data_IF_957660220930
#
_entry.id   IF_957660220930
#
_cell.length_a   1.000
_cell.length_b   1.000
_cell.length_c   1.000
_cell.angle_alpha   90.00
_cell.angle_beta   90.00
_cell.angle_gamma   90.00
#
_symmetry.space_group_name_H-M   'P 1'
#
loop_
_entity.id
_entity.type
_entity.pdbx_description
1 polymer ?
#
# COMPACT_ATOMS: atom_id res chain seq x y z
N UNK A 1 -62.34 19.95 12.79
CA UNK A 1 -61.98 19.84 13.72
C UNK A 1 -60.71 18.86 13.35
N UNK A 2 -59.92 18.97 12.01
CA UNK A 2 -58.94 17.52 11.59
C UNK A 2 -57.60 17.93 11.61
N UNK A 3 -56.74 17.08 12.96
CA UNK A 3 -55.35 16.84 13.30
C UNK A 3 -54.89 16.06 12.01
N UNK A 4 -53.89 16.83 11.43
CA UNK A 4 -53.32 16.38 10.09
C UNK A 4 -51.97 16.02 11.00
N UNK A 5 -51.74 14.85 10.97
CA UNK A 5 -50.18 14.15 11.70
C UNK A 5 -49.64 14.13 10.00
N UNK A 6 -48.54 14.58 10.12
CA UNK A 6 -47.50 15.24 9.50
C UNK A 6 -46.54 13.92 10.00
N UNK A 7 -46.57 12.74 9.47
CA UNK A 7 -45.21 11.95 9.82
C UNK A 7 -43.77 12.23 8.71
N UNK A 8 -42.71 12.82 9.60
CA UNK A 8 -41.84 13.46 8.76
C UNK A 8 -41.31 12.34 9.18
N UNK A 9 -41.10 10.97 7.71
CA UNK A 9 -40.07 10.02 7.86
C UNK A 9 -38.63 10.42 7.15
N UNK A 10 -37.70 10.35 8.38
CA UNK A 10 -36.50 10.42 8.34
C UNK A 10 -36.01 9.04 7.44
N UNK A 11 -35.89 9.89 6.38
CA UNK A 11 -34.72 8.71 5.82
C UNK A 11 -33.98 8.98 5.74
N UNK A 12 -32.85 8.04 7.05
CA UNK A 12 -32.00 7.67 6.96
C UNK A 12 -31.05 7.45 5.73
N UNK A 13 -30.10 8.47 5.14
CA UNK A 13 -29.34 8.35 4.51
C UNK A 13 -28.33 7.32 4.52
N UNK A 14 -28.53 6.07 4.34
CA UNK A 14 -27.37 5.39 4.54
C UNK A 14 -26.51 5.62 4.29
N UNK A 15 -25.18 6.40 3.94
CA UNK A 15 -23.89 6.43 3.39
C UNK A 15 -23.78 4.99 2.84
N UNK A 16 -23.70 4.65 1.27
CA UNK A 16 -23.49 3.58 0.79
C UNK A 16 -21.75 3.36 0.87
N UNK A 17 -21.17 3.26 1.81
CA UNK A 17 -19.36 2.84 1.74
C UNK A 17 -19.79 1.44 1.13
N UNK A 18 -18.09 1.33 0.35
CA UNK A 18 -18.01 0.17 0.35
C UNK A 18 -16.67 -0.36 0.74
N UNK A 19 -16.88 -1.51 0.96
CA UNK A 19 -16.04 -2.10 1.81
C UNK A 19 -15.35 -3.45 1.45
N UNK A 20 -13.78 -3.24 1.11
CA UNK A 20 -13.30 -4.53 0.58
C UNK A 20 -12.67 -5.25 2.07
N UNK A 21 -12.68 -6.50 2.20
CA UNK A 21 -11.58 -6.61 3.62
C UNK A 21 -10.81 -7.04 2.80
N UNK A 22 -9.94 -7.15 3.49
CA UNK A 22 -8.34 -7.12 3.29
C UNK A 22 -8.01 -8.56 4.37
N UNK A 23 -7.28 -9.18 4.16
CA UNK A 23 -6.55 -10.61 4.87
C UNK A 23 -5.45 -10.54 4.80
N UNK A 24 -4.54 -10.36 5.95
CA UNK A 24 -3.12 -10.65 6.23
C UNK A 24 -2.80 -11.86 6.26
N UNK A 25 -1.96 -12.29 5.64
CA UNK A 25 -1.24 -13.10 5.10
C UNK A 25 0.32 -13.26 5.35
N UNK A 26 1.03 -14.38 5.66
CA UNK A 26 2.75 -14.30 5.63
C UNK A 26 3.20 -13.41 4.08
N UNK A 27 3.86 -12.48 4.73
CA UNK A 27 4.75 -12.02 3.61
C UNK A 27 5.81 -13.12 2.80
N UNK A 28 6.45 -12.33 1.85
CA UNK A 28 7.20 -13.53 0.84
C UNK A 28 8.87 -14.08 1.54
N UNK A 29 8.85 -12.55 2.23
CA UNK A 29 10.19 -12.45 3.51
C UNK A 29 10.17 -13.37 4.22
N UNK A 30 8.80 -13.09 5.24
CA UNK A 30 8.37 -14.28 6.55
C UNK A 30 7.85 -15.96 5.96
N UNK A 31 7.94 -16.39 4.56
CA UNK A 31 8.13 -17.56 3.90
C UNK A 31 9.30 -18.19 3.90
N UNK A 32 10.31 -17.10 2.93
CA UNK A 32 11.57 -17.54 3.06
C UNK A 32 12.52 -17.24 4.09
N UNK A 33 12.19 -17.14 5.22
CA UNK A 33 12.76 -17.29 6.57
C UNK A 33 12.39 -18.43 7.32
N UNK A 34 10.95 -18.68 7.03
CA UNK A 34 10.63 -20.02 7.71
C UNK A 34 11.11 -21.68 6.58
N UNK A 35 11.66 -20.98 5.31
CA UNK A 35 12.04 -22.08 4.91
C UNK A 35 13.82 -22.10 4.76
N UNK A 36 14.41 -21.54 5.27
CA UNK A 36 15.59 -20.68 6.00
C UNK A 36 16.68 -20.58 4.70
N UNK A 37 15.65 -19.70 3.58
CA UNK A 37 16.43 -19.44 2.07
C UNK A 37 16.56 -18.15 2.38
N UNK A 38 16.37 -17.25 3.38
CA UNK A 38 16.37 -15.48 3.02
C UNK A 38 17.09 -15.22 2.84
N UNK A 39 18.90 -15.45 3.92
CA UNK A 39 19.53 -15.34 3.38
C UNK A 39 20.54 -15.61 2.13
N UNK A 40 20.07 -16.76 1.54
CA UNK A 40 20.67 -17.11 -0.32
C UNK A 40 19.86 -15.71 -1.32
N UNK A 41 18.26 -16.00 -0.65
CA UNK A 41 17.48 -15.22 -1.36
C UNK A 41 17.49 -13.43 -1.57
N UNK A 42 18.44 -13.21 -0.44
CA UNK A 42 18.62 -11.46 -0.44
C UNK A 42 19.98 -11.13 -1.31
N UNK A 43 21.06 -12.31 -1.35
CA UNK A 43 22.08 -12.08 -2.21
C UNK A 43 21.84 -12.33 -3.30
N UNK A 44 21.14 -13.26 -3.78
CA UNK A 44 20.73 -13.05 -5.24
C UNK A 44 19.92 -11.83 -5.67
N UNK A 45 19.33 -11.71 -4.54
CA UNK A 45 17.72 -10.30 -5.48
C UNK A 45 18.44 -9.16 -4.26
N UNK A 46 19.46 -8.73 -4.41
CA UNK A 46 19.62 -7.51 -3.38
C UNK A 46 18.31 -6.56 -3.75
N UNK A 47 18.06 -5.67 -2.58
CA UNK A 47 17.01 -4.34 -2.71
C UNK A 47 18.13 -3.47 -3.34
N UNK A 48 17.49 -2.54 -4.40
CA UNK A 48 17.86 -2.09 -4.83
C UNK A 48 16.63 -0.94 -5.37
N UNK A 49 16.64 0.15 -4.29
CA UNK A 49 15.72 1.13 -4.46
C UNK A 49 16.29 2.19 -5.73
N UNK A 50 15.16 2.03 -6.52
CA UNK A 50 15.93 2.85 -8.29
C UNK A 50 15.79 4.56 -7.71
N UNK A 51 16.47 5.29 -8.46
CA UNK A 51 16.67 6.46 -7.98
C UNK A 51 15.53 7.12 -8.92
N UNK A 52 14.88 7.82 -8.54
CA UNK A 52 13.64 8.90 -9.19
C UNK A 52 15.13 9.91 -10.07
N UNK A 53 15.04 9.53 -11.30
CA UNK A 53 15.66 10.54 -12.42
C UNK A 53 14.63 11.12 -12.52
N UNK A 54 14.31 12.56 -12.38
CA UNK A 54 13.70 13.76 -12.49
C UNK A 54 13.78 13.95 -14.51
N UNK A 55 14.19 13.06 -15.10
CA UNK A 55 14.85 13.54 -16.35
C UNK A 55 14.22 12.66 -17.44
N UNK A 56 13.57 11.26 -17.25
CA UNK A 56 13.40 10.49 -18.33
C UNK A 56 12.29 10.51 -18.30
N UNK A 57 11.12 11.16 -19.58
CA UNK A 57 9.76 11.23 -19.59
C UNK A 57 9.42 10.19 -20.79
N UNK A 58 10.29 9.02 -20.61
CA UNK A 58 9.48 7.98 -21.32
C UNK A 58 9.71 6.75 -20.87
N UNK A 59 9.78 6.38 -19.41
CA UNK A 59 9.79 4.92 -18.62
C UNK A 59 9.04 5.73 -16.75
N UNK A 60 7.95 5.40 -16.99
CA UNK A 60 7.12 5.40 -15.78
C UNK A 60 7.91 4.35 -14.63
N UNK A 61 8.89 5.24 -14.06
CA UNK A 61 9.16 3.70 -13.23
C UNK A 61 8.59 4.16 -11.35
N UNK A 62 7.28 2.97 -11.51
CA UNK A 62 6.63 3.15 -10.03
C UNK A 62 7.85 2.94 -8.80
N UNK A 63 7.89 3.68 -7.89
CA UNK A 63 8.75 3.14 -6.79
C UNK A 63 7.65 2.00 -6.05
N UNK A 64 7.73 1.02 -5.55
CA UNK A 64 7.30 0.15 -4.55
C UNK A 64 8.60 -0.55 -4.26
N UNK A 65 8.82 0.24 -2.77
CA UNK A 65 10.14 -0.24 -1.96
C UNK A 65 9.41 -1.41 -0.89
N UNK A 66 9.53 -2.34 -1.68
CA UNK A 66 8.92 -4.06 -0.75
C UNK A 66 10.20 -4.51 -0.46
N UNK A 67 10.57 -4.70 1.00
CA UNK A 67 11.47 -6.27 1.12
C UNK A 67 10.91 -7.14 1.59
N UNK A 68 10.00 -7.40 0.26
CA UNK A 68 9.40 -8.99 0.85
C UNK A 68 8.36 -8.77 1.71
N UNK A 69 7.93 -7.91 2.34
CA UNK A 69 7.35 -7.89 3.74
C UNK A 69 5.43 -7.26 3.47
N UNK A 70 5.46 -7.42 2.33
CA UNK A 70 3.80 -7.19 1.63
C UNK A 70 2.97 -8.72 2.21
N UNK A 71 1.79 -7.71 3.01
CA UNK A 71 1.09 -8.77 3.86
C UNK A 71 0.12 -8.60 3.66
N UNK A 72 -1.14 -7.63 3.19
CA UNK A 72 -2.08 -7.22 3.38
C UNK A 72 -2.86 -7.18 1.50
N UNK A 73 -4.01 -8.00 1.00
CA UNK A 73 -4.61 -8.54 0.07
C UNK A 73 -6.04 -9.00 0.14
N UNK A 74 -6.48 -8.62 -0.64
CA UNK A 74 -8.26 -8.60 -1.09
C UNK A 74 -8.53 -8.99 -2.28
N UNK A 75 -9.52 -9.05 -2.46
CA UNK A 75 -10.10 -9.83 -3.44
C UNK A 75 -11.06 -9.22 -4.59
N UNK A 76 -10.95 -9.18 -6.04
CA UNK A 76 -11.08 -8.57 -7.08
C UNK A 76 -11.72 -9.74 -8.02
N UNK A 77 -12.76 -9.30 -8.88
CA UNK A 77 -13.18 -10.21 -10.25
C UNK A 77 -12.60 -9.41 -11.33
N UNK A 78 -12.72 -9.89 -12.43
CA UNK A 78 -12.27 -9.54 -13.39
C UNK A 78 -12.98 -10.58 -14.84
N UNK A 79 -13.37 -9.34 -15.84
CA UNK A 79 -14.25 -10.08 -17.08
C UNK A 79 -15.88 -10.84 -16.79
N UNK A 80 -16.30 -11.54 -17.91
CA UNK A 80 -17.66 -12.06 -17.67
C UNK A 80 -18.01 -13.15 -18.68
N UNK A 81 -17.83 -14.29 -18.06
CA UNK A 81 -18.26 -14.19 -16.32
C UNK A 81 -16.97 -14.30 -15.46
N UNK A 82 -17.14 -13.74 -14.25
CA UNK A 82 -15.92 -13.23 -13.36
C UNK A 82 -14.88 -14.32 -12.93
N UNK A 83 -13.55 -13.76 -12.95
CA UNK A 83 -12.72 -14.54 -12.80
C UNK A 83 -11.35 -13.87 -11.53
N UNK A 84 -11.52 -14.86 -10.46
CA UNK A 84 -11.60 -14.05 -9.59
C UNK A 84 -9.48 -13.94 -8.80
N UNK A 85 -8.93 -12.90 -8.48
CA UNK A 85 -7.75 -12.53 -7.93
C UNK A 85 -8.20 -11.77 -6.57
N UNK A 86 -6.85 -12.19 -6.30
CA UNK A 86 -6.12 -11.78 -4.73
C UNK A 86 -5.49 -10.40 -5.42
N UNK A 87 -5.34 -9.37 -4.81
CA UNK A 87 -4.32 -8.18 -5.04
C UNK A 87 -4.39 -7.30 -4.30
N UNK A 88 -2.91 -6.69 -4.20
CA UNK A 88 -2.43 -5.52 -2.68
C UNK A 88 -3.11 -4.59 -3.12
N UNK A 89 -3.89 -3.62 -2.61
CA UNK A 89 -4.23 -2.31 -2.73
C UNK A 89 -3.54 -1.25 -2.33
N UNK A 90 -2.57 -0.79 -3.10
CA UNK A 90 -1.62 -0.26 -3.40
C UNK A 90 -1.36 1.28 -3.33
N UNK A 91 -1.52 2.23 -2.65
CA UNK A 91 -1.35 3.38 -2.31
C UNK A 91 -0.09 4.08 -3.00
N UNK A 92 0.86 3.27 -3.13
CA UNK A 92 2.28 3.71 -3.83
C UNK A 92 2.09 3.64 -5.30
N UNK A 93 1.35 2.81 -5.83
CA UNK A 93 1.26 2.74 -7.35
C UNK A 93 0.25 3.13 -7.91
N UNK A 94 -0.47 3.20 -9.67
CA UNK A 94 -1.46 2.82 -9.86
C UNK A 94 -2.16 2.34 -11.14
N UNK A 95 -1.32 1.50 -11.45
CA UNK A 95 -1.65 0.56 -11.92
C UNK A 95 -2.39 -0.55 -11.36
N UNK A 96 -3.98 -1.27 -12.57
CA UNK A 96 -3.91 -2.76 -11.91
C UNK A 96 -3.53 -3.76 -12.95
N UNK A 97 -2.97 -4.47 -12.61
CA UNK A 97 -2.37 -5.51 -13.40
C UNK A 97 -2.41 -7.13 -12.58
N UNK A 98 -2.60 -7.92 -13.31
CA UNK A 98 -2.88 -9.11 -13.14
C UNK A 98 -2.22 -10.70 -13.97
N UNK A 99 -1.64 -11.61 -13.38
CA UNK A 99 -1.03 -12.93 -14.17
C UNK A 99 -2.14 -13.28 -15.61
N UNK A 100 -1.68 -12.83 -16.74
CA UNK A 100 -1.99 -13.76 -17.58
C UNK A 100 -1.78 -15.15 -17.81
N UNK A 101 -2.91 -15.75 -18.59
CA UNK A 101 -2.44 -17.09 -19.16
C UNK A 101 -0.96 -17.70 -20.16
N UNK A 102 -1.06 -16.37 -20.46
CA UNK A 102 0.48 -16.07 -21.25
C UNK A 102 1.64 -15.72 -20.62
N UNK A 103 1.71 -15.61 -19.39
CA UNK A 103 2.94 -15.80 -18.08
C UNK A 103 3.64 -16.89 -18.41
N UNK A 104 4.80 -16.65 -18.77
CA UNK A 104 5.80 -17.98 -18.93
C UNK A 104 6.95 -17.99 -17.70
N UNK A 105 6.78 -16.96 -17.16
CA UNK A 105 7.89 -17.27 -15.42
C UNK A 105 7.38 -17.72 -14.85
N UNK A 106 8.39 -18.28 -13.46
CA UNK A 106 8.28 -18.92 -12.89
C UNK A 106 7.48 -18.98 -11.55
N UNK A 107 7.17 -17.02 -11.48
CA UNK A 107 6.55 -16.40 -10.47
C UNK A 107 5.26 -16.19 -10.78
N UNK A 108 4.99 -16.50 -12.02
CA UNK A 108 3.48 -16.77 -12.06
C UNK A 108 2.88 -18.09 -11.54
N UNK A 109 3.55 -19.24 -11.63
CA UNK A 109 2.93 -20.58 -11.51
C UNK A 109 2.62 -21.01 -10.32
N UNK A 110 2.14 -20.11 -9.42
CA UNK A 110 1.53 -20.66 -7.97
C UNK A 110 0.40 -19.35 -8.32
N UNK A 111 0.00 -18.66 -9.50
CA UNK A 111 -0.98 -17.62 -8.93
C UNK A 111 -2.17 -17.24 -10.11
N UNK A 112 -3.31 -17.45 -9.97
CA UNK A 112 -4.45 -17.15 -10.67
C UNK A 112 -4.15 -16.66 -11.82
N UNK A 113 -4.10 -17.21 -13.12
CA UNK A 113 -4.15 -16.57 -14.23
C UNK A 113 -5.28 -15.85 -15.16
N UNK A 114 -5.56 -14.80 -15.22
CA UNK A 114 -6.42 -14.16 -16.72
C UNK A 114 -6.30 -15.15 -17.82
N UNK A 115 -8.15 -15.58 -18.33
CA UNK A 115 -7.53 -16.13 -19.33
C UNK A 115 -8.75 -15.09 -20.46
N UNK A 116 -8.01 -14.26 -21.20
CA UNK A 116 -9.43 -13.61 -22.31
C UNK A 116 -9.73 -13.78 -22.82
N UNK A 117 -9.76 -15.38 -23.06
CA UNK A 117 -10.66 -16.21 -23.86
C UNK A 117 -12.32 -16.49 -23.37
N UNK A 118 -11.62 -16.78 -22.07
CA UNK A 118 -13.07 -16.63 -21.20
C UNK A 118 -14.01 -15.56 -20.96
N UNK A 119 -13.54 -14.17 -21.36
CA UNK A 119 -14.24 -13.52 -21.73
C UNK A 119 -14.76 -12.59 -22.09
N UNK A 120 -16.27 -12.60 -22.30
CA UNK A 120 -16.91 -12.22 -23.41
C UNK A 120 -16.82 -10.35 -23.59
N UNK A 121 -16.70 -9.96 -22.55
CA UNK A 121 -16.42 -8.52 -22.18
C UNK A 121 -14.79 -7.59 -22.49
N UNK A 122 -14.32 -8.56 -22.58
CA UNK A 122 -12.23 -8.21 -22.80
C UNK A 122 -11.96 -7.82 -24.26
N UNK A 123 -11.61 -7.01 -24.24
CA UNK A 123 -11.11 -5.80 -25.12
C UNK A 123 -9.27 -6.08 -24.92
N UNK A 124 -8.74 -6.55 -26.38
CA UNK A 124 -7.15 -6.10 -26.23
C UNK A 124 -7.04 -4.44 -26.26
N UNK A 125 -6.30 -3.95 -25.71
CA UNK A 125 -6.04 -2.20 -25.85
C UNK A 125 -4.77 -2.41 -27.01
N UNK A 126 -3.99 -3.51 -27.58
CA UNK A 126 -3.31 -3.36 -28.42
C UNK A 126 -1.93 -2.64 -28.32
N UNK A 127 -1.76 -2.43 -26.74
CA UNK A 127 -0.42 -1.65 -26.08
C UNK A 127 0.26 -2.70 -25.52
N UNK A 128 1.75 -2.62 -25.27
CA UNK A 128 2.71 -3.79 -24.24
C UNK A 128 2.58 -2.16 -22.97
N UNK A 129 2.84 -3.46 -21.82
CA UNK A 129 3.07 -2.73 -20.86
C UNK A 129 4.52 -3.09 -20.07
N UNK A 130 5.11 -2.31 -19.62
CA UNK A 130 6.44 -2.52 -18.60
C UNK A 130 5.96 -1.46 -17.31
N UNK A 131 6.26 -2.14 -15.99
CA UNK A 131 6.22 -1.43 -14.70
C UNK A 131 7.48 -1.96 -13.77
N UNK A 132 8.15 -0.99 -13.42
CA UNK A 132 9.31 -1.29 -12.47
C UNK A 132 9.18 -0.87 -11.18
N UNK A 133 8.97 -1.59 -10.35
CA UNK A 133 9.07 -1.93 -8.36
C UNK A 133 10.73 -1.90 -8.01
N UNK A 134 11.00 -1.12 -7.20
CA UNK A 134 11.86 -1.81 -6.34
C UNK A 134 12.31 -3.21 -6.26
N UNK A 135 11.40 -3.95 -6.44
CA UNK A 135 12.05 -5.32 -5.78
C UNK A 135 11.95 -5.90 -7.33
N UNK A 136 11.95 -5.56 -8.46
CA UNK A 136 11.88 -5.86 -9.57
C UNK A 136 10.37 -5.51 -10.35
N UNK A 137 10.66 -6.39 -11.81
CA UNK A 137 9.47 -5.95 -12.88
C UNK A 137 8.16 -6.71 -12.98
N UNK A 138 7.56 -6.15 -13.84
CA UNK A 138 6.57 -6.61 -14.44
C UNK A 138 6.59 -6.35 -16.03
N UNK A 139 6.44 -7.27 -17.09
CA UNK A 139 6.36 -6.36 -18.23
C UNK A 139 5.07 -7.81 -19.02
N UNK A 140 4.09 -6.99 -19.94
CA UNK A 140 2.70 -7.85 -20.55
C UNK A 140 2.49 -6.86 -21.50
N UNK A 141 1.00 -6.70 -21.55
CA UNK A 141 0.21 -6.42 -22.85
C UNK A 141 -0.91 -5.54 -21.49
N UNK A 142 -1.89 -4.55 -22.68
CA UNK A 142 -3.17 -3.72 -21.61
C UNK A 142 -4.26 -4.42 -22.45
N UNK A 143 -5.30 -4.54 -21.43
CA UNK A 143 -6.48 -4.69 -21.68
C UNK A 143 -7.79 -4.45 -21.22
N UNK A 144 -9.11 -3.98 -21.99
CA UNK A 144 -9.87 -3.54 -20.80
C UNK A 144 -11.00 -4.72 -20.55
N UNK A 145 -11.34 -4.50 -19.73
CA UNK A 145 -12.64 -5.60 -19.31
C UNK A 145 -13.45 -4.60 -18.20
N UNK A 146 -14.33 -5.53 -17.56
CA UNK A 146 -15.14 -5.32 -16.12
C UNK A 146 -14.23 -5.67 -14.82
N UNK A 147 -14.08 -4.70 -14.26
CA UNK A 147 -13.78 -5.20 -12.59
C UNK A 147 -13.98 -4.89 -11.75
N UNK A 148 -14.48 -5.93 -11.04
CA UNK A 148 -15.50 -5.80 -9.86
C UNK A 148 -14.80 -5.55 -8.28
N UNK A 149 -15.11 -4.63 -7.42
CA UNK A 149 -13.98 -4.39 -6.37
C UNK A 149 -15.35 -4.54 -5.29
N UNK A 150 -15.01 -4.76 -4.10
CA UNK A 150 -16.35 -4.83 -3.01
C UNK A 150 -17.67 -4.88 -3.71
N UNK A 151 -17.61 -5.66 -4.96
CA UNK A 151 -19.08 -5.92 -5.79
C UNK A 151 -19.32 -4.58 -6.38
N UNK A 152 -18.49 -3.73 -6.59
CA UNK A 152 -18.80 -2.72 -7.46
C UNK A 152 -18.13 -3.05 -8.73
N UNK A 153 -19.07 -2.93 -10.30
CA UNK A 153 -18.66 -3.37 -11.31
C UNK A 153 -18.21 -2.16 -11.85
N UNK A 154 -16.50 -1.66 -11.94
CA UNK A 154 -16.07 -0.81 -13.03
C UNK A 154 -15.81 -1.23 -14.36
N UNK A 155 -16.59 -0.25 -15.13
CA UNK A 155 -16.71 -1.10 -16.59
C UNK A 155 -15.25 -0.05 -17.38
N UNK A 156 -15.44 -1.18 -18.60
CA UNK A 156 -14.09 -0.97 -19.21
C UNK A 156 -12.84 -0.17 -18.64
N UNK A 157 -12.60 -0.72 -17.60
CA UNK A 157 -11.44 -0.97 -16.59
C UNK A 157 -10.28 -1.21 -17.45
N UNK A 158 -9.23 -0.20 -17.96
CA UNK A 158 -7.76 -0.67 -18.13
C UNK A 158 -7.10 -1.36 -17.06
N UNK A 159 -6.51 -2.52 -17.27
CA UNK A 159 -5.69 -3.54 -16.98
C UNK A 159 -4.37 -3.68 -17.36
N UNK A 160 -3.07 -4.33 -16.78
CA UNK A 160 -2.09 -4.78 -17.09
C UNK A 160 -2.57 -6.28 -17.02
N UNK A 161 -1.87 -7.02 -17.88
CA UNK A 161 -2.10 -8.59 -17.96
C UNK A 161 -0.30 -8.81 -18.50
N UNK A 162 0.35 -9.56 -17.05
CA UNK A 162 1.54 -10.08 -17.05
C UNK A 162 1.78 -11.25 -17.96
N UNK A 163 2.81 -11.22 -18.80
CA UNK A 163 3.60 -12.26 -20.05
C UNK A 163 5.09 -12.78 -18.61
N UNK A 164 5.75 -11.87 -18.00
CA UNK A 164 6.81 -12.06 -17.36
C UNK A 164 6.63 -11.29 -15.93
N UNK A 165 7.60 -11.87 -14.82
CA UNK A 165 7.16 -11.23 -13.80
C UNK A 165 8.32 -11.68 -12.83
N UNK A 166 8.84 -10.83 -11.70
CA UNK A 166 9.86 -10.66 -10.96
C UNK A 166 9.97 -11.56 -10.06
N UNK A 167 11.29 -12.44 -9.62
CA UNK A 167 11.17 -13.70 -9.50
C UNK A 167 10.12 -13.91 -7.52
N UNK A 168 10.47 -12.33 -7.38
CA UNK A 168 10.09 -12.20 -5.96
C UNK A 168 8.34 -12.40 -5.63
N UNK A 169 7.58 -12.56 -6.78
CA UNK A 169 6.16 -12.45 -6.85
C UNK A 169 6.22 -14.04 -6.64
N UNK A 170 6.84 -14.72 -6.95
CA UNK A 170 6.55 -16.07 -6.51
C UNK A 170 6.30 -16.72 -5.31
N UNK A 171 6.70 -16.20 -4.10
CA UNK A 171 6.81 -15.67 -2.65
C UNK A 171 5.84 -15.32 -2.33
N UNK A 172 4.99 -14.48 -3.04
CA UNK A 172 3.72 -13.46 -2.78
C UNK A 172 2.22 -14.36 -2.55
N UNK A 173 1.16 -14.07 -1.83
CA UNK A 173 -0.14 -15.04 -1.47
C UNK A 173 -0.75 -13.75 -2.82
N UNK A 174 -0.59 -12.68 -3.24
CA UNK A 174 -1.37 -12.02 -4.63
C UNK A 174 -1.15 -12.44 -5.62
N UNK A 175 -2.28 -12.53 -5.98
CA UNK A 175 -1.90 -12.73 -7.75
C UNK A 175 -1.03 -11.31 -8.51
N UNK A 176 -1.75 -10.19 -8.23
CA UNK A 176 -1.01 -8.78 -8.60
C UNK A 176 -1.33 -7.43 -7.78
N UNK A 177 -1.63 -6.48 -8.31
CA UNK A 177 -1.81 -5.04 -7.61
C UNK A 177 -2.26 -4.48 -8.04
N UNK A 178 -3.11 -3.86 -7.10
CA UNK A 178 -4.47 -2.33 -7.93
C UNK A 178 -3.82 -1.11 -7.11
N UNK A 179 -3.41 -0.74 -7.54
CA UNK A 179 -2.59 0.77 -7.60
C UNK A 179 -3.57 1.97 -7.41
N UNK A 180 -3.75 2.93 -6.21
CA UNK A 180 -4.30 3.63 -5.51
C UNK A 180 -3.80 5.20 -5.62
N UNK A 181 -2.75 5.20 -6.32
CA UNK A 181 -2.31 6.55 -6.23
C UNK A 181 -2.91 7.02 -7.78
N UNK A 182 -2.38 8.62 -7.94
CA UNK A 182 -2.73 9.64 -8.98
C UNK A 182 -2.52 8.60 -10.35
N UNK A 183 -3.70 9.00 -11.06
CA UNK A 183 -3.34 8.78 -12.81
C UNK A 183 -1.57 9.36 -13.42
N UNK A 184 -1.40 10.39 -13.03
CA UNK A 184 0.20 11.04 -13.48
C UNK A 184 1.05 9.80 -12.78
N UNK A 185 1.38 8.93 -11.87
CA UNK A 185 2.28 7.80 -11.90
C UNK A 185 1.89 6.62 -12.51
N UNK A 186 0.94 6.55 -13.27
CA UNK A 186 0.44 5.21 -14.26
C UNK A 186 1.16 4.98 -15.22
N UNK A 187 1.39 4.08 -15.42
CA UNK A 187 2.28 3.76 -16.80
C UNK A 187 1.41 3.50 -17.60
N UNK A 188 2.12 3.68 -18.84
CA UNK A 188 1.10 3.60 -20.07
C UNK A 188 -0.06 4.92 -19.89
N UNK A 189 0.08 5.82 -18.92
CA UNK A 189 -1.28 6.54 -19.00
C UNK A 189 -2.83 5.45 -18.81
N UNK A 190 -2.27 4.80 -17.92
CA UNK A 190 -3.36 3.62 -17.50
C UNK A 190 -4.30 4.40 -16.81
N UNK A 191 -5.83 4.51 -16.56
CA UNK A 191 -6.38 5.23 -15.93
C UNK A 191 -6.79 4.23 -14.96
N UNK A 192 -6.28 4.41 -13.59
CA UNK A 192 -6.65 3.64 -11.96
C UNK A 192 -8.07 3.86 -11.89
N UNK A 193 -8.20 2.00 -11.25
CA UNK A 193 -9.61 1.68 -10.73
C UNK A 193 -10.32 2.58 -9.70
N UNK A 194 -9.49 3.76 -9.02
CA UNK A 194 -10.68 4.24 -8.67
C UNK A 194 -10.98 5.73 -8.98
N UNK A 195 -10.10 6.49 -9.93
CA UNK A 195 -10.02 7.53 -10.57
C UNK A 195 -11.51 7.40 -11.82
N UNK A 196 -11.86 5.73 -11.97
CA UNK A 196 -12.62 5.15 -12.78
C UNK A 196 -14.17 5.16 -12.25
N UNK A 197 -13.60 4.94 -10.69
CA UNK A 197 -14.90 4.65 -9.85
C UNK A 197 -15.71 6.60 -10.14
N UNK A 198 -14.78 7.36 -9.50
CA UNK A 198 -15.31 8.61 -9.89
C UNK A 198 -15.89 9.28 -10.56
N UNK A 199 -15.39 8.74 -11.80
CA UNK A 199 -15.63 9.49 -12.83
C UNK A 199 -17.19 8.60 -13.57
N UNK A 200 -17.34 7.47 -13.24
CA UNK A 200 -18.20 6.77 -13.37
C UNK A 200 -19.43 6.78 -12.14
N UNK A 201 -19.19 7.74 -11.19
CA UNK A 201 -19.89 7.99 -10.30
C UNK A 201 -20.32 7.03 -9.59
N UNK A 202 -19.56 5.88 -9.19
CA UNK A 202 -19.61 4.41 -8.30
C UNK A 202 -19.58 4.90 -6.80
N UNK A 203 -18.67 5.86 -6.45
CA UNK A 203 -18.35 6.42 -5.13
C UNK A 203 -19.33 7.41 -4.38
N UNK A 204 -19.99 7.42 -3.37
CA UNK A 204 -20.74 8.55 -2.72
C UNK A 204 -19.72 9.86 -2.97
N UNK A 205 -18.23 9.66 -2.15
CA UNK A 205 -17.07 10.54 -2.09
C UNK A 205 -16.00 10.25 -2.27
N UNK A 206 -15.34 11.30 -3.36
CA UNK A 206 -14.06 11.48 -4.12
C UNK A 206 -12.86 10.27 -3.11
N UNK A 207 -12.99 9.69 -1.76
CA UNK A 207 -12.34 9.58 -1.02
C UNK A 207 -12.29 8.05 -0.78
N UNK A 208 -11.34 7.16 -0.06
CA UNK A 208 -10.94 5.70 0.09
C UNK A 208 -10.35 6.34 1.79
N UNK A 209 -10.49 4.85 2.44
CA UNK A 209 -9.82 5.00 3.77
C UNK A 209 -9.34 3.38 3.81
N UNK A 210 -7.94 3.32 4.74
CA UNK A 210 -7.86 2.15 4.62
C UNK A 210 -7.53 2.17 6.17
N UNK A 211 -7.99 0.58 6.80
CA UNK A 211 -7.66 -0.11 8.54
C UNK A 211 -6.98 -1.20 7.95
N UNK A 212 -5.35 -1.29 8.71
CA UNK A 212 -4.63 -2.73 8.63
C UNK A 212 -5.15 -3.05 10.44
N UNK A 213 -5.46 -4.42 10.66
CA UNK A 213 -4.70 -4.86 12.13
C UNK A 213 -3.77 -5.24 12.58
N UNK A 214 -3.70 -4.82 13.48
CA UNK A 214 -2.14 -5.42 13.85
C UNK A 214 -1.45 -6.80 14.41
N UNK A 215 -2.57 -7.70 14.73
CA UNK A 215 -2.39 -9.15 15.28
C UNK A 215 -3.34 -9.66 14.71
N UNK A 216 -4.35 -9.59 13.79
CA UNK A 216 -5.23 -10.28 13.44
C UNK A 216 -5.07 -10.93 11.61
N UNK A 217 -5.22 -11.70 11.63
CA UNK A 217 -5.37 -12.22 10.09
C UNK A 217 -6.88 -11.62 9.31
N UNK A 218 -7.61 -11.13 10.14
CA UNK A 218 -9.00 -10.34 9.31
C UNK A 218 -9.33 -9.75 9.81
N UNK A 219 -10.12 -8.61 9.30
CA UNK A 219 -10.50 -7.08 10.24
C UNK A 219 -10.01 -5.96 9.44
N UNK A 220 -8.77 -5.99 8.54
CA UNK A 220 -8.50 -5.21 7.98
C UNK A 220 -9.25 -4.91 6.33
N UNK A 221 -9.35 -3.60 5.93
CA UNK A 221 -10.33 -3.00 5.48
C UNK A 221 -9.47 -2.04 4.71
N UNK A 222 -10.13 -1.84 3.15
CA UNK A 222 -10.25 -0.92 2.30
C UNK A 222 -11.75 -0.36 2.27
N UNK A 223 -12.05 0.96 2.21
CA UNK A 223 -13.42 1.30 2.46
C UNK A 223 -13.26 2.54 1.30
N UNK A 224 -14.11 2.17 0.63
CA UNK A 224 -14.38 3.40 -0.96
C UNK A 224 -15.81 4.34 -0.86
N UNK A 225 -15.46 5.69 -0.50
CA UNK A 225 -16.47 6.30 -1.32
C UNK A 225 -16.91 7.29 0.42
N UNK A 226 -16.20 6.89 1.05
CA UNK A 226 -16.05 7.39 2.92
C UNK A 226 -15.13 6.89 3.80
N UNK A 227 -15.85 7.00 5.40
CA UNK A 227 -14.84 7.11 6.46
C UNK A 227 -15.56 6.28 6.81
N UNK A 228 -15.27 4.93 7.56
CA UNK A 228 -15.86 4.29 8.33
C UNK A 228 -15.09 4.72 9.61
N UNK A 229 -16.47 5.05 10.74
CA UNK A 229 -15.79 5.47 12.13
C UNK A 229 -15.93 4.44 13.38
N UNK A 230 -15.85 3.41 12.94
CA UNK A 230 -15.65 1.98 14.04
C UNK A 230 -14.31 1.66 13.94
N UNK A 231 -13.34 2.01 12.91
CA UNK A 231 -11.89 2.41 12.77
C UNK A 231 -11.13 2.71 13.62
N UNK A 232 -11.33 4.18 14.03
CA UNK A 232 -10.49 5.17 14.48
C UNK A 232 -11.26 5.45 15.81
N UNK A 233 -10.56 6.09 16.84
CA UNK A 233 -10.30 7.30 17.65
C UNK A 233 -9.90 8.26 17.56
N UNK A 234 -10.78 9.24 18.52
CA UNK A 234 -10.57 10.77 18.57
C UNK A 234 -10.68 11.37 16.71
N UNK A 235 -10.04 12.52 16.77
CA UNK A 235 -10.11 13.37 15.61
C UNK A 235 -9.20 13.22 14.60
N UNK A 236 -9.98 13.48 13.15
CA UNK A 236 -8.65 12.87 11.96
C UNK A 236 -8.12 14.20 12.01
N UNK A 237 -6.73 14.39 11.83
CA UNK A 237 -5.67 15.06 11.18
C UNK A 237 -5.86 15.31 10.08
N UNK A 238 -6.04 15.77 9.09
CA UNK A 238 -6.26 16.72 7.43
C UNK A 238 -4.40 17.06 7.06
N UNK A 239 -4.29 16.90 6.20
CA UNK A 239 -2.96 17.08 6.16
C UNK A 239 -2.89 17.15 4.54
N UNK A 240 -2.49 18.47 4.28
CA UNK A 240 -2.72 18.39 2.63
C UNK A 240 -1.47 17.66 1.92
N UNK A 241 -1.52 17.27 0.60
CA UNK A 241 -0.90 17.03 -0.16
C UNK A 241 0.39 17.91 -0.70
N UNK A 242 1.64 17.56 -0.49
CA UNK A 242 2.61 18.51 -1.48
C UNK A 242 3.11 18.53 -2.52
N UNK A 243 2.59 17.01 -3.01
CA UNK A 243 2.50 16.57 -4.36
C UNK A 243 1.25 15.70 -4.95
N UNK A 244 0.77 15.59 -6.20
CA UNK A 244 -0.75 14.78 -6.67
C UNK A 244 -0.05 14.06 -7.61
N UNK A 245 0.86 13.04 -7.24
CA UNK A 245 1.37 11.53 -8.46
C UNK A 245 1.53 10.85 -6.73
N UNK A 246 2.11 10.54 -5.42
CA UNK A 246 1.90 9.70 -4.76
C UNK A 246 0.95 10.55 -4.03
N UNK A 247 0.09 10.04 -2.69
CA UNK A 247 0.06 10.29 -1.57
C UNK A 247 1.12 11.01 -1.01
N UNK A 248 1.75 11.76 -0.91
CA UNK A 248 2.75 12.49 -0.40
C UNK A 248 2.35 14.01 0.18
N UNK A 249 3.14 13.79 1.81
CA UNK A 249 2.90 15.12 2.55
C UNK A 249 3.94 15.47 2.93
N UNK A 250 4.24 16.51 3.47
CA UNK A 250 5.58 16.68 4.36
C UNK A 250 5.48 16.41 5.51
N UNK A 251 6.92 16.16 5.92
CA UNK A 251 6.62 15.44 7.52
C UNK A 251 7.92 16.66 8.17
N UNK A 252 7.64 17.39 9.48
CA UNK A 252 8.36 18.46 9.81
C UNK A 252 9.64 18.02 10.32
N UNK A 253 9.46 16.75 11.00
CA UNK A 253 10.62 16.15 11.95
C UNK A 253 10.41 14.67 12.52
N UNK A 254 11.37 14.03 12.45
CA UNK A 254 11.44 12.50 13.49
C UNK A 254 11.99 13.06 15.20
N UNK A 255 11.24 12.69 16.16
CA UNK A 255 12.29 12.92 17.47
C UNK A 255 12.12 11.28 17.85
N UNK A 256 12.84 11.40 19.11
CA UNK A 256 12.78 10.29 19.63
C UNK A 256 13.42 10.69 20.88
N UNK A 257 12.79 10.35 22.32
CA UNK A 257 13.28 11.23 23.66
C UNK A 257 13.18 12.71 23.42
N UNK A 258 12.29 13.59 22.65
CA UNK A 258 12.66 14.49 22.39
C UNK A 258 13.82 15.37 21.72
N UNK A 259 14.48 14.44 21.27
CA UNK A 259 15.63 14.46 20.08
C UNK A 259 15.13 14.73 18.82
N UNK A 260 15.72 15.26 18.04
CA UNK A 260 15.54 15.18 16.44
C UNK A 260 16.42 13.95 16.18
N UNK A 261 16.18 13.26 15.35
CA UNK A 261 16.60 12.52 14.97
C UNK A 261 16.72 12.11 13.66
N UNK A 262 15.65 12.58 12.81
CA UNK A 262 15.30 12.70 10.85
C UNK A 262 14.69 13.52 10.58
N UNK A 263 14.44 13.88 9.86
CA UNK A 263 13.84 14.63 8.66
C UNK A 263 14.05 16.27 9.48
N UNK A 264 15.35 16.70 9.83
CA UNK A 264 15.70 17.73 10.26
C UNK A 264 15.20 18.98 9.32
N UNK A 265 14.46 20.08 9.67
CA UNK A 265 14.26 21.53 8.44
C UNK A 265 13.02 20.56 7.33
N UNK A 266 12.72 19.53 7.46
CA UNK A 266 11.02 19.04 6.93
C UNK A 266 11.84 17.79 6.05
N UNK A 267 11.10 16.67 5.35
CA UNK A 267 11.39 15.76 4.24
C UNK A 267 9.83 15.53 3.69
N UNK A 268 9.87 14.71 2.62
CA UNK A 268 8.81 14.71 2.19
C UNK A 268 8.79 12.91 1.83
N UNK A 269 7.31 12.34 2.62
CA UNK A 269 6.77 11.27 2.97
C UNK A 269 5.69 11.03 1.77
N UNK A 270 5.52 9.74 1.50
CA UNK A 270 4.76 8.87 0.86
C UNK A 270 3.54 8.47 1.97
N UNK A 271 2.38 8.15 2.27
CA UNK A 271 1.59 6.97 2.78
C UNK A 271 1.35 6.17 1.82
N UNK A 272 2.12 4.74 1.71
CA UNK A 272 1.80 3.98 0.78
C UNK A 272 1.57 2.58 1.45
N UNK A 273 0.61 2.04 1.22
CA UNK A 273 -0.17 0.47 1.50
C UNK A 273 0.62 -0.63 1.04
N UNK A 274 1.23 -0.59 -0.24
CA UNK A 274 1.71 -1.17 -1.11
C UNK A 274 3.43 -1.29 -0.15
N UNK A 275 3.53 -0.90 0.43
CA UNK A 275 5.10 -1.11 1.50
C UNK A 275 4.94 -1.22 2.88
N UNK A 276 5.54 -2.47 3.34
CA UNK A 276 5.20 -3.07 4.83
C UNK A 276 6.25 -1.68 6.35
N UNK A 277 6.96 -1.55 5.53
CA UNK A 277 7.95 -0.83 6.45
C UNK A 277 8.31 0.49 6.82
N UNK A 278 8.78 1.56 7.63
CA UNK A 278 8.84 2.68 7.61
C UNK A 278 10.45 2.92 6.79
N UNK A 279 10.78 3.58 5.11
CA UNK A 279 11.74 3.63 4.84
C UNK A 279 12.17 5.11 5.09
N UNK A 280 13.40 5.04 4.25
CA UNK A 280 14.22 6.81 4.38
C UNK A 280 15.28 6.52 4.09
N UNK A 281 16.29 8.02 4.23
CA UNK A 281 17.74 7.84 3.64
C UNK A 281 18.53 7.23 4.35
N UNK A 282 19.52 6.43 4.37
CA UNK A 282 20.41 5.47 5.12
C UNK A 282 20.67 6.41 6.51
N UNK A 283 21.09 7.68 6.36
CA UNK A 283 21.60 8.23 7.51
C UNK A 283 20.77 8.70 8.33
N UNK A 284 19.46 8.72 7.78
CA UNK A 284 18.76 9.44 8.99
C UNK A 284 17.88 8.11 9.74
N UNK A 285 17.46 7.01 9.00
CA UNK A 285 17.00 5.33 9.09
C UNK A 285 18.36 5.17 10.19
N UNK A 286 19.38 5.07 10.56
CA UNK A 286 20.79 5.05 10.68
C UNK A 286 20.60 5.54 12.51
N UNK A 287 20.42 6.87 12.10
CA UNK A 287 20.00 7.82 13.51
C UNK A 287 18.94 7.34 14.23
N UNK A 288 17.57 6.66 13.33
CA UNK A 288 16.59 6.25 14.23
C UNK A 288 16.76 5.61 15.11
N UNK A 289 17.43 4.07 14.33
CA UNK A 289 17.78 2.92 15.24
C UNK A 289 18.52 3.07 15.99
N UNK A 290 20.04 3.63 15.89
CA UNK A 290 20.85 3.98 17.39
C UNK A 290 19.64 4.70 18.61
N UNK A 291 19.15 5.69 18.15
CA UNK A 291 18.27 6.06 19.17
C UNK A 291 17.22 5.57 20.04
N UNK A 292 16.94 4.23 19.37
CA UNK A 292 15.88 3.15 19.74
C UNK A 292 17.11 2.05 20.23
N UNK A 293 17.88 1.95 20.05
CA UNK A 293 18.79 1.04 21.09
C UNK A 293 18.85 0.11 19.93
N UNK A 294 18.74 -0.08 18.82
CA UNK A 294 18.79 -0.80 17.42
C UNK A 294 20.67 -0.74 17.23
N UNK A 295 21.12 -2.26 16.33
CA UNK A 295 22.25 -2.46 15.95
C UNK A 295 21.95 -2.76 14.88
N UNK A 296 22.91 -2.70 13.83
CA UNK A 296 23.09 -3.42 12.49
C UNK A 296 24.00 -4.58 12.41
N UNK A 297 22.76 -5.86 12.12
CA UNK A 297 23.25 -7.51 11.89
C UNK A 297 22.85 -7.59 10.57
N UNK A 298 23.97 -8.21 9.62
CA UNK A 298 22.68 -8.64 8.56
C UNK A 298 22.15 -8.22 7.38
N UNK A 299 22.21 -6.48 7.59
CA UNK A 299 21.35 -5.68 6.84
C UNK A 299 19.79 -5.11 7.69
N UNK A 300 19.94 -6.23 8.82
CA UNK A 300 18.66 -5.65 9.65
C UNK A 300 19.19 -4.25 11.15
N UNK A 301 18.05 -3.54 11.46
CA UNK A 301 18.14 -3.11 12.78
C UNK A 301 17.55 -3.86 14.32
N UNK A 302 18.35 -4.73 14.50
CA UNK A 302 18.35 -5.91 14.97
C UNK A 302 18.20 -5.13 16.49
N UNK A 303 17.06 -5.73 17.29
CA UNK A 303 16.90 -4.91 18.67
C UNK A 303 16.67 -6.30 19.84
N UNK A 304 17.19 -6.38 20.86
CA UNK A 304 16.79 -7.21 22.60
C UNK A 304 15.44 -7.60 22.21
N UNK A 305 14.69 -8.58 21.81
CA UNK A 305 13.30 -8.99 22.29
C UNK A 305 12.53 -8.66 23.44
N UNK A 306 13.80 -8.83 24.72
CA UNK A 306 13.34 -9.21 26.04
C UNK A 306 13.30 -7.43 26.40
N UNK A 307 13.42 -5.94 25.86
CA UNK A 307 13.82 -4.90 25.89
C UNK A 307 12.70 -3.92 25.11
N UNK A 308 11.92 -4.53 24.19
CA UNK A 308 10.63 -3.94 23.78
C UNK A 308 9.62 -2.80 24.41
N UNK A 309 9.22 -3.55 25.40
CA UNK A 309 8.51 -2.59 26.30
C UNK A 309 8.95 -1.15 27.11
N UNK A 310 11.01 -1.29 27.24
CA UNK A 310 11.17 -0.32 27.65
C UNK A 310 12.15 0.32 26.23
N UNK A 311 11.41 0.08 24.98
CA UNK A 311 12.62 1.29 24.11
C UNK A 311 11.26 2.18 23.87
N UNK A 312 11.64 3.56 23.59
CA UNK A 312 11.36 4.64 23.40
C UNK A 312 10.51 4.22 22.13
N UNK A 313 9.44 5.67 22.07
CA UNK A 313 8.44 5.98 20.86
C UNK A 313 8.99 6.91 20.34
N UNK A 314 8.99 6.93 18.67
CA UNK A 314 9.06 7.39 17.63
C UNK A 314 8.44 8.32 17.88
N UNK A 315 8.45 9.89 17.56
CA UNK A 315 7.34 10.64 17.36
C UNK A 315 7.44 11.38 15.87
N UNK A 316 6.62 11.16 14.66
CA UNK A 316 6.76 12.06 13.60
C UNK A 316 5.59 12.69 14.17
N UNK A 317 6.12 14.56 13.41
CA UNK A 317 5.91 15.44 13.37
C UNK A 317 5.05 15.69 12.31
N UNK A 318 4.02 16.24 11.62
CA UNK A 318 3.50 16.21 10.32
C UNK A 318 2.10 17.27 10.54
N UNK A 319 2.57 18.54 9.80
CA UNK A 319 1.48 19.38 9.86
C UNK A 319 1.31 20.15 11.11
N UNK A 320 2.17 20.50 11.62
CA UNK A 320 2.31 20.99 13.49
C UNK A 320 1.42 19.72 14.53
N UNK A 321 1.02 18.63 13.94
CA UNK A 321 0.70 17.31 15.11
C UNK A 321 1.43 16.35 15.22
N UNK A 322 1.20 15.68 16.76
CA UNK A 322 2.75 14.60 16.68
C UNK A 322 1.57 13.13 16.49
N UNK A 323 2.31 12.32 15.90
CA UNK A 323 2.18 10.75 15.88
C UNK A 323 2.98 10.11 16.00
N UNK A 324 2.78 9.97 17.26
CA UNK A 324 3.81 8.42 17.78
C UNK A 324 3.53 7.37 17.51
N UNK A 325 4.34 6.70 17.46
CA UNK A 325 4.87 5.25 17.09
C UNK A 325 5.47 4.28 18.49
N UNK A 326 4.57 3.57 19.20
CA UNK A 326 5.32 2.77 20.33
C UNK A 326 6.10 1.78 19.68
N UNK A 327 7.42 1.47 20.60
CA UNK A 327 8.32 -0.17 20.12
C UNK A 327 7.27 -1.15 19.63
N UNK A 328 6.10 -1.28 20.13
CA UNK A 328 5.42 -2.22 20.01
C UNK A 328 4.59 -2.10 18.30
N UNK A 329 4.62 -1.10 18.26
CA UNK A 329 4.47 -1.00 16.36
C UNK A 329 5.26 -0.94 16.06
N UNK A 330 6.55 -0.42 15.68
CA UNK A 330 7.46 -0.25 14.72
C UNK A 330 8.97 -1.62 15.00
N UNK A 331 8.90 -2.39 16.09
CA UNK A 331 9.39 -3.71 16.48
C UNK A 331 8.54 -4.88 15.52
N UNK A 332 9.57 -5.74 14.66
CA UNK A 332 8.50 -6.88 14.37
C UNK A 332 9.52 -7.95 15.27
N UNK A 333 9.01 -9.57 15.41
CA UNK A 333 9.10 -10.62 16.12
C UNK A 333 9.40 -11.60 14.98
N UNK A 334 10.22 -12.15 15.07
CA UNK A 334 10.46 -13.04 13.84
C UNK A 334 10.76 -14.59 14.74
N UNK A 335 10.20 -15.72 14.80
CA UNK A 335 11.07 -16.98 15.28
C UNK A 335 11.91 -17.77 14.90
N UNK A 336 12.75 -16.89 13.22
CA UNK A 336 13.62 -17.63 13.05
C UNK A 336 15.01 -16.09 13.17
N UNK A 337 14.47 -14.83 13.67
CA UNK A 337 15.48 -14.28 13.56
C UNK A 337 15.33 -13.21 14.55
N UNK A 338 14.58 -13.21 15.54
CA UNK A 338 14.42 -12.76 16.81
C UNK A 338 13.33 -11.05 16.43
N UNK A 339 14.42 -10.32 16.90
CA UNK A 339 13.45 -8.65 17.16
C UNK A 339 14.20 -8.01 16.10
N UNK A 340 13.92 -7.23 15.30
CA UNK A 340 14.05 -6.39 14.43
C UNK A 340 13.43 -5.26 14.47
N UNK A 341 13.69 -3.83 13.96
CA UNK A 341 12.53 -2.68 14.09
C UNK A 341 12.30 -2.96 12.31
N UNK A 342 11.12 -2.40 11.72
CA UNK A 342 10.65 -2.27 10.64
C UNK A 342 10.93 -0.62 10.00
N UNK A 343 12.35 -0.51 10.43
CA UNK A 343 12.63 0.75 9.55
C UNK A 343 14.21 -0.02 8.81
N UNK A 344 14.03 0.83 7.19
CA UNK A 344 14.87 0.38 6.42
C UNK A 344 15.19 1.59 5.66
N UNK A 345 16.75 1.42 4.81
CA UNK A 345 17.17 2.51 4.25
C UNK A 345 16.88 2.47 3.05
N UNK A 346 16.66 3.30 2.08
CA UNK A 346 17.23 3.59 1.11
C UNK A 346 18.04 4.41 0.26
N UNK A 347 18.26 4.82 -0.78
CA UNK A 347 19.22 5.80 -2.01
C UNK A 347 18.18 7.13 -2.02
N UNK A 348 16.59 6.99 -1.70
CA UNK A 348 16.22 8.04 -2.19
C UNK A 348 16.09 8.85 -1.13
N UNK A 349 15.60 10.39 -1.48
CA UNK A 349 15.34 11.26 -0.30
C UNK A 349 13.77 11.01 0.36
N UNK A 350 12.81 10.45 -0.57
CA UNK A 350 12.11 10.43 -0.47
C UNK A 350 11.30 8.80 0.83
N UNK A 351 10.80 9.78 1.78
CA UNK A 351 10.63 8.86 2.96
C UNK A 351 9.55 8.00 2.45
N UNK A 352 9.01 6.74 2.64
CA UNK A 352 7.54 5.85 2.88
C UNK A 352 7.02 5.91 4.10
N UNK A 353 6.26 6.04 4.80
CA UNK A 353 5.06 5.42 5.78
C UNK A 353 4.22 4.56 5.33
N UNK A 354 4.84 2.60 5.59
CA UNK A 354 4.06 1.78 5.31
C UNK A 354 3.40 1.38 6.35
N UNK A 355 3.01 0.20 5.98
CA UNK A 355 2.28 -0.76 6.89
C UNK A 355 2.34 -0.35 8.59
N UNK A 356 4.04 -0.48 8.54
CA UNK A 356 3.95 -0.22 10.55
C UNK A 356 3.12 1.25 10.63
N UNK A 357 3.33 2.26 9.82
CA UNK A 357 2.52 3.96 10.18
C UNK A 357 1.30 3.58 9.97
N UNK A 358 0.40 2.91 9.10
CA UNK A 358 -0.61 2.65 8.75
C UNK A 358 -1.35 2.00 9.56
N UNK A 359 -0.74 0.63 10.39
CA UNK A 359 -1.44 0.23 11.57
C UNK A 359 -1.95 0.85 13.02
N UNK A 360 -0.85 2.18 12.89
CA UNK A 360 -1.29 2.83 14.07
C UNK A 360 -2.30 3.45 13.67
N UNK A 361 -2.61 4.61 12.48
CA UNK A 361 -3.22 5.39 11.97
C UNK A 361 -4.27 4.86 10.59
N UNK A 362 -5.04 5.51 11.39
CA UNK A 362 -6.24 4.59 9.78
C UNK A 362 -5.95 6.57 9.33
N UNK A 363 -5.82 5.43 7.68
CA UNK A 363 -5.49 6.19 6.84
C UNK A 363 -6.48 7.01 5.75
N UNK A 364 -6.90 8.19 5.72
CA UNK A 364 -7.87 8.51 4.57
C UNK A 364 -7.33 9.42 3.37
N UNK A 365 -7.51 8.85 1.98
CA UNK A 365 -7.01 9.43 0.71
C UNK A 365 -7.99 10.05 0.16
N UNK A 366 -8.45 11.43 0.49
CA UNK A 366 -9.34 12.39 -0.06
C UNK A 366 -8.31 12.99 -1.53
N UNK A 367 -9.89 12.50 -2.57
CA UNK A 367 -9.20 13.00 -4.11
C UNK A 367 -10.03 14.54 -4.14
N UNK A 368 -11.39 14.41 -3.03
CA UNK A 368 -11.65 15.66 -3.54
C UNK A 368 -10.99 16.65 -2.83
N UNK A 369 -10.64 16.67 -1.68
CA UNK A 369 -9.02 18.05 -0.75
C UNK A 369 -8.38 17.61 -1.60
N UNK A 370 -7.48 16.51 -1.61
CA UNK A 370 -6.27 16.34 -2.17
C UNK A 370 -5.18 16.36 -0.61
N UNK A 371 -5.53 15.72 -0.07
CA UNK A 371 -5.06 15.78 1.39
C UNK A 371 -5.35 14.30 2.24
N UNK A 372 -4.48 13.79 2.86
CA UNK A 372 -4.39 12.72 3.82
C UNK A 372 -5.23 12.90 5.11
N UNK A 373 -5.97 12.18 5.25
CA UNK A 373 -6.41 12.12 6.87
C UNK A 373 -5.70 11.40 7.62
N UNK A 374 -5.46 11.44 8.82
CA UNK A 374 -4.67 10.37 10.12
C UNK A 374 -5.71 10.35 11.02
N UNK A 375 -5.67 9.16 11.62
CA UNK A 375 -6.87 9.18 13.02
C UNK A 375 -5.77 7.81 13.43
N UNK A 376 -5.66 7.93 14.75
CA UNK A 376 -5.96 6.56 15.77
C UNK A 376 -6.70 5.51 16.03
N UNK A 377 -5.30 4.21 14.97
CA UNK A 377 -6.60 3.21 14.66
C UNK A 377 -6.97 2.75 15.78
N UNK A 378 -8.22 2.30 15.75
CA UNK A 378 -8.77 0.96 17.01
C UNK A 378 -8.03 -0.14 17.01
#
# INVERSE_FOLDING_TARGET
MKWAIVLCAMVALSECIIQVPLIKGKSARERLEEQGLWDEYRVKFPFNPTRFDDQSLSVSSEQMTNDADLAYFGVISIGTPPQSFTVIFDTGSSNLWIPSIYCSSAACANHNKFNPGLSSTFKNAGKSLSIQYGTGSMTGFEGFDTVVVGGIPVKNQIFGLSQSEAPFMAHMKADGILGLAYLRLAASQATPVFDNMMTQHLVNQDMFSVYLTRNSEVGSMVTFGGIDPNHYNGQIAWIPLSSQMYWQITVDSVTVNGQIVACNGGCQAIVDTGTSNIVGPQADISSMARAVGAYSANGDNVVNCNNINNMPAMVFHIHGQAFTLPASTYVRQSTYYGCRTGLHSSNSDLWILGDIFIRQYYSIFSRAQNMVGLALAR
#
